data_IF_562106636437
#
_entry.id   IF_562106636437
#
_cell.length_a   1.000
_cell.length_b   1.000
_cell.length_c   1.000
_cell.angle_alpha   90.00
_cell.angle_beta   90.00
_cell.angle_gamma   90.00
#
_symmetry.space_group_name_H-M   'P 1'
#
loop_
_entity.id
_entity.type
_entity.pdbx_description
1 polymer ?
#
# COMPACT_ATOMS: atom_id res chain seq x y z
N UNK A 1 38.90 -25.40 -12.62
CA UNK A 1 37.75 -25.35 -11.23
C UNK A 1 37.49 -23.87 -10.75
N UNK A 2 38.45 -23.31 -10.26
CA UNK A 2 38.23 -22.09 -9.54
C UNK A 2 37.31 -20.84 -10.53
N UNK A 3 37.46 -20.58 -11.60
CA UNK A 3 36.55 -19.69 -12.22
C UNK A 3 35.00 -20.09 -12.40
N UNK A 4 34.79 -21.31 -12.40
CA UNK A 4 33.05 -21.97 -12.53
C UNK A 4 32.73 -21.51 -11.02
N UNK A 5 32.86 -21.53 -9.80
CA UNK A 5 32.71 -21.09 -8.68
C UNK A 5 32.16 -19.59 -8.51
N UNK A 6 33.40 -19.26 -9.13
CA UNK A 6 33.03 -17.57 -9.03
C UNK A 6 31.97 -17.16 -9.65
N UNK A 7 31.65 -17.53 -10.57
CA UNK A 7 30.41 -17.48 -11.89
C UNK A 7 29.40 -17.60 -11.28
N UNK A 8 29.21 -19.01 -10.86
CA UNK A 8 27.95 -19.54 -10.70
C UNK A 8 27.78 -18.45 -8.97
N UNK A 9 28.53 -18.14 -8.23
CA UNK A 9 28.30 -17.38 -7.07
C UNK A 9 27.88 -15.65 -7.69
N UNK A 10 28.40 -15.36 -8.34
CA UNK A 10 27.90 -14.12 -8.85
C UNK A 10 26.45 -13.74 -9.64
N UNK A 11 26.29 -15.21 -10.08
CA UNK A 11 24.81 -15.59 -11.23
C UNK A 11 23.57 -15.90 -9.74
N UNK A 12 23.89 -16.22 -8.87
CA UNK A 12 22.93 -16.65 -7.24
C UNK A 12 23.09 -15.25 -6.71
N UNK A 13 23.99 -14.29 -6.38
CA UNK A 13 24.17 -13.27 -6.10
C UNK A 13 23.10 -12.56 -6.61
N UNK A 14 22.91 -12.27 -7.93
CA UNK A 14 22.27 -11.22 -9.13
C UNK A 14 20.69 -11.87 -9.10
N UNK A 15 20.10 -13.10 -8.72
CA UNK A 15 18.78 -13.31 -8.53
C UNK A 15 18.42 -12.87 -7.10
N UNK A 16 19.28 -12.66 -5.82
CA UNK A 16 18.91 -12.14 -4.64
C UNK A 16 18.48 -10.97 -4.55
N UNK A 17 19.56 -10.10 -5.38
CA UNK A 17 19.38 -8.97 -4.96
C UNK A 17 17.61 -8.52 -6.40
N UNK A 18 17.50 -9.11 -7.23
CA UNK A 18 15.98 -9.14 -7.84
C UNK A 18 15.16 -9.40 -6.79
N UNK A 19 14.86 -10.15 -5.90
CA UNK A 19 13.72 -10.07 -4.92
C UNK A 19 13.37 -9.22 -3.80
N UNK A 20 14.52 -7.87 -3.54
CA UNK A 20 14.01 -6.98 -2.68
C UNK A 20 12.79 -6.53 -3.30
N UNK A 21 11.49 -6.78 -2.60
CA UNK A 21 10.20 -6.24 -3.08
C UNK A 21 10.24 -4.34 -2.86
N UNK A 22 10.27 -3.50 -4.14
CA UNK A 22 9.91 -1.97 -3.00
C UNK A 22 8.74 -2.31 -2.22
N UNK A 23 8.82 -1.30 -1.68
CA UNK A 23 7.71 -0.80 -0.42
C UNK A 23 6.53 0.30 -1.21
N UNK A 24 5.74 0.07 -0.81
CA UNK A 24 4.74 1.20 -0.82
C UNK A 24 4.80 2.46 -0.36
N UNK A 25 5.32 3.82 -0.94
CA UNK A 25 5.26 4.79 -0.31
C UNK A 25 4.16 6.02 -0.58
N UNK A 26 3.16 5.92 0.05
CA UNK A 26 2.34 7.46 -0.14
C UNK A 26 2.34 8.43 0.02
N UNK A 27 2.21 9.28 -0.90
CA UNK A 27 2.35 10.61 -0.49
C UNK A 27 1.08 12.11 -0.73
N UNK A 28 0.25 11.07 -0.83
CA UNK A 28 -1.16 12.41 -0.68
C UNK A 28 -2.32 11.77 -1.34
N UNK A 29 -3.65 11.62 -0.54
CA UNK A 29 -4.66 11.19 -0.72
C UNK A 29 -5.56 12.46 -1.23
N UNK A 30 -6.42 12.54 -2.24
CA UNK A 30 -6.89 13.52 -2.86
C UNK A 30 -8.15 13.27 -3.26
N UNK A 31 -9.34 13.81 -2.84
CA UNK A 31 -9.76 14.72 -1.27
C UNK A 31 -9.52 13.79 -0.18
N UNK A 32 -8.55 14.93 0.72
CA UNK A 32 -8.19 14.14 2.20
C UNK A 32 -9.51 14.19 3.08
N UNK A 33 -10.68 14.34 2.46
CA UNK A 33 -11.85 14.15 3.36
C UNK A 33 -13.33 13.42 2.51
N UNK A 34 -14.39 13.05 2.85
CA UNK A 34 -15.46 13.20 2.57
C UNK A 34 -16.32 12.15 3.19
N UNK A 35 -17.27 11.73 2.58
CA UNK A 35 -18.17 10.64 3.18
C UNK A 35 -18.87 9.65 2.96
N UNK A 36 -19.05 8.77 3.21
CA UNK A 36 -19.65 7.06 3.15
C UNK A 36 -20.03 7.14 2.01
N UNK A 37 -19.02 5.93 1.17
CA UNK A 37 -19.40 5.88 -0.28
C UNK A 37 -18.57 6.78 -1.51
N UNK A 38 -17.58 8.07 -0.74
CA UNK A 38 -17.07 8.69 -1.99
C UNK A 38 -15.76 8.04 -2.30
N UNK A 39 -15.62 8.46 -3.18
CA UNK A 39 -14.00 7.68 -4.12
C UNK A 39 -12.81 8.88 -4.22
N UNK A 40 -11.99 7.87 -3.00
CA UNK A 40 -10.54 8.92 -2.93
C UNK A 40 -9.71 8.26 -3.56
N UNK A 41 -8.44 9.08 -4.03
CA UNK A 41 -7.10 8.62 -4.47
C UNK A 41 -6.13 8.90 -3.71
N UNK A 42 -5.47 7.91 -3.68
CA UNK A 42 -4.28 7.94 -3.10
C UNK A 42 -3.19 8.23 -4.29
N UNK A 43 -1.97 8.98 -3.98
CA UNK A 43 -0.79 9.21 -4.96
C UNK A 43 0.40 9.28 -4.20
N UNK A 44 1.60 8.27 -5.24
CA UNK A 44 2.47 7.91 -4.70
C UNK A 44 3.59 6.28 -5.62
N UNK A 45 4.29 5.78 -5.28
CA UNK A 45 5.07 4.96 -5.65
C UNK A 45 4.91 3.82 -4.91
N UNK A 46 5.04 2.72 -5.98
CA UNK A 46 4.91 1.11 -5.44
C UNK A 46 3.61 0.90 -5.10
N UNK A 47 2.77 1.27 -5.99
CA UNK A 47 1.39 0.85 -5.34
C UNK A 47 0.53 -0.24 -6.22
N UNK A 48 1.22 -0.64 -6.93
CA UNK A 48 0.33 -1.93 -7.71
C UNK A 48 -0.13 -2.77 -7.01
N UNK A 49 -0.81 -3.66 -7.80
CA UNK A 49 -0.94 -5.30 -7.27
C UNK A 49 -0.51 -6.47 -6.39
N UNK A 50 1.08 -5.82 -6.86
CA UNK A 50 2.31 -6.89 -6.22
C UNK A 50 2.57 -6.42 -4.71
N UNK A 51 2.77 -4.90 -4.70
CA UNK A 51 3.04 -4.23 -3.61
C UNK A 51 2.41 -4.35 -2.46
N UNK A 52 0.92 -3.83 -2.96
CA UNK A 52 -0.09 -3.26 -2.14
C UNK A 52 -1.56 -4.38 -2.55
N UNK A 53 -1.84 -5.39 -1.29
CA UNK A 53 -2.73 -6.55 -1.38
C UNK A 53 -4.02 -5.65 -0.99
N UNK A 54 -3.92 -4.92 0.13
CA UNK A 54 -5.27 -5.02 0.80
C UNK A 54 -4.96 -3.03 1.33
N UNK A 55 -6.14 -2.33 1.38
CA UNK A 55 -5.65 -1.41 1.95
C UNK A 55 -6.97 -0.91 3.13
N UNK A 56 -6.63 -0.06 4.43
CA UNK A 56 -7.81 -0.11 5.58
C UNK A 56 -7.59 1.57 5.69
N UNK A 57 -8.26 2.26 6.56
CA UNK A 57 -8.62 3.27 7.17
C UNK A 57 -8.52 2.59 8.59
N UNK A 58 -7.64 2.82 9.69
CA UNK A 58 -7.21 2.83 10.51
C UNK A 58 -7.52 4.25 11.65
N UNK A 59 -7.66 4.22 12.80
CA UNK A 59 -7.85 4.90 13.64
C UNK A 59 -6.91 4.43 15.14
N UNK A 60 -6.18 3.15 14.60
CA UNK A 60 -4.89 3.13 15.93
C UNK A 60 -5.92 2.05 16.55
N UNK A 61 -7.19 1.97 16.38
CA UNK A 61 -7.60 0.57 17.42
C UNK A 61 -8.75 -0.41 16.65
N UNK A 62 -9.18 0.40 14.98
CA UNK A 62 -10.08 -0.48 14.52
C UNK A 62 -9.46 -0.48 13.10
N UNK A 63 -8.75 -1.30 12.12
CA UNK A 63 -8.71 -1.28 10.83
C UNK A 63 -10.06 -1.90 10.12
N UNK A 64 -10.35 -0.92 9.48
CA UNK A 64 -11.49 -1.08 8.51
C UNK A 64 -11.19 -0.86 6.92
N UNK A 65 -11.30 -1.92 6.33
CA UNK A 65 -10.98 -2.33 4.75
C UNK A 65 -11.85 -1.53 3.83
N UNK A 66 -11.20 -1.47 3.12
CA UNK A 66 -11.49 -0.20 2.18
C UNK A 66 -12.14 -1.20 0.68
N UNK A 67 -13.03 -0.31 -0.37
CA UNK A 67 -13.05 -1.45 -1.44
C UNK A 67 -11.73 -0.57 -2.34
N UNK A 68 -11.02 -0.84 -2.86
CA UNK A 68 -10.24 -0.76 -4.20
C UNK A 68 -11.50 -0.78 -5.36
N UNK A 69 -11.18 0.39 -6.12
CA UNK A 69 -11.86 0.05 -7.20
C UNK A 69 -10.88 0.66 -8.22
N UNK A 70 -10.09 0.48 -8.02
CA UNK A 70 -9.31 1.01 -9.35
C UNK A 70 -7.41 0.92 -8.56
N UNK A 71 -6.50 0.40 -9.27
CA UNK A 71 -5.33 0.52 -8.69
C UNK A 71 -3.84 0.22 -9.69
N UNK A 72 -2.82 1.43 -9.57
CA UNK A 72 -2.20 1.67 -10.37
C UNK A 72 -0.30 1.93 -9.61
N UNK A 73 0.06 1.75 -10.51
CA UNK A 73 1.51 1.30 -9.78
C UNK A 73 2.06 2.71 -8.88
N UNK A 74 1.49 3.93 -9.48
CA UNK A 74 1.65 5.48 -8.80
C UNK A 74 0.50 6.10 -8.03
N UNK A 75 -0.94 5.46 -8.42
CA UNK A 75 -2.20 5.53 -7.93
C UNK A 75 -3.41 4.75 -7.43
N UNK A 76 -3.65 4.81 -6.69
CA UNK A 76 -5.06 3.72 -5.71
C UNK A 76 -6.13 4.39 -5.64
N UNK A 77 -7.43 4.15 -6.41
CA UNK A 77 -8.81 4.58 -5.85
C UNK A 77 -9.34 4.05 -5.12
N UNK A 78 -10.11 4.40 -3.47
CA UNK A 78 -10.74 3.74 -2.97
C UNK A 78 -12.13 3.79 -2.56
N UNK A 79 -12.86 3.60 -2.09
CA UNK A 79 -14.69 4.08 -1.88
C UNK A 79 -14.50 4.02 -0.22
N UNK A 80 -14.76 5.28 0.48
CA UNK A 80 -14.82 5.46 1.84
C UNK A 80 -15.95 4.34 2.36
N UNK A 81 -15.66 3.17 3.17
CA UNK A 81 -16.70 2.11 3.68
C UNK A 81 -17.88 2.79 4.63
N UNK A 82 -18.09 1.77 5.11
CA UNK A 82 -19.30 2.49 6.21
C UNK A 82 -18.66 2.80 7.44
N UNK A 83 -18.14 3.78 7.98
CA UNK A 83 -17.30 3.99 8.96
C UNK A 83 -17.90 4.96 10.34
N UNK A 84 -17.66 5.00 11.18
CA UNK A 84 -17.91 6.62 12.09
C UNK A 84 -16.91 7.80 11.39
N UNK A 85 -17.93 8.66 11.53
CA UNK A 85 -16.86 10.12 10.87
C UNK A 85 -15.90 10.22 12.08
N UNK A 86 -14.89 10.65 11.48
CA UNK A 86 -13.43 10.78 12.50
C UNK A 86 -12.11 10.98 11.46
N UNK A 87 -10.77 10.99 12.11
CA UNK A 87 -9.86 11.03 11.23
C UNK A 87 -9.13 9.44 11.27
N UNK A 88 -8.69 9.06 10.09
CA UNK A 88 -8.39 7.85 10.33
C UNK A 88 -6.71 8.06 9.32
N UNK A 89 -5.62 7.39 9.81
CA UNK A 89 -4.80 7.12 8.93
C UNK A 89 -5.22 5.72 7.67
N UNK A 90 -4.19 5.84 6.99
CA UNK A 90 -3.97 4.77 5.58
C UNK A 90 -3.27 3.71 6.45
N UNK A 91 -3.34 2.75 5.96
CA UNK A 91 -2.72 1.60 6.17
C UNK A 91 -2.93 0.61 4.69
N UNK A 92 -1.73 0.04 4.47
CA UNK A 92 -1.67 -1.23 3.34
C UNK A 92 -1.20 -2.36 3.73
N UNK A 93 -1.57 -3.60 3.26
CA UNK A 93 -0.81 -4.97 3.82
C UNK A 93 -0.34 -4.63 2.61
N UNK A 94 1.40 -5.28 2.22
CA UNK A 94 2.25 -5.10 1.53
C UNK A 94 2.06 -6.40 1.03
N UNK A 95 3.05 -6.65 -0.41
CA UNK A 95 3.07 -8.36 -0.68
C UNK A 95 3.63 -8.96 -0.25
N UNK A 96 3.79 -9.49 -1.24
CA UNK A 96 5.32 -10.59 -1.29
C UNK A 96 5.48 -11.90 -0.04
N UNK A 97 6.59 -12.21 -0.38
CA UNK A 97 6.76 -13.34 0.69
C UNK A 97 6.35 -13.10 2.34
N UNK A 98 6.61 -11.89 2.16
CA UNK A 98 6.37 -11.47 4.08
C UNK A 98 5.48 -10.85 4.32
N UNK A 99 4.01 -10.41 4.06
CA UNK A 99 3.21 -9.32 3.59
C UNK A 99 3.24 -8.70 5.52
N UNK A 100 3.08 -7.38 5.20
CA UNK A 100 3.36 -6.82 6.85
C UNK A 100 2.35 -5.27 6.48
N UNK A 101 1.51 -5.51 7.43
CA UNK A 101 0.74 -3.42 7.83
C UNK A 101 1.63 -2.72 8.15
N UNK A 102 1.75 -1.61 7.03
CA UNK A 102 2.16 -0.36 7.33
C UNK A 102 1.01 0.85 7.55
N UNK A 103 1.15 1.65 8.35
CA UNK A 103 0.31 2.45 8.54
C UNK A 103 1.57 3.89 7.50
N UNK A 104 0.84 4.29 6.62
CA UNK A 104 1.28 5.84 5.75
C UNK A 104 0.73 6.87 6.83
N UNK A 105 2.20 8.09 6.26
CA UNK A 105 1.91 9.14 7.06
C UNK A 105 0.73 10.09 6.58
N UNK A 106 -0.35 9.95 5.76
CA UNK A 106 -1.34 10.34 5.36
C UNK A 106 -2.48 10.09 5.94
N UNK A 107 -3.74 11.22 6.49
CA UNK A 107 -4.78 11.10 6.89
C UNK A 107 -6.17 11.40 6.30
N UNK A 108 -7.07 10.59 6.08
CA UNK A 108 -8.25 11.14 5.32
C UNK A 108 -9.32 11.22 6.66
N UNK A 109 -10.14 12.27 6.55
CA UNK A 109 -11.68 12.92 7.34
C UNK A 109 -12.75 12.08 7.19
N UNK A 110 -13.37 11.17 7.79
CA UNK A 110 -14.41 10.97 7.22
C UNK A 110 -15.27 11.98 7.95
N UNK A 111 -16.24 12.49 7.07
CA UNK A 111 -17.30 13.35 7.93
C UNK A 111 -18.69 12.84 8.36
N UNK A 112 -19.68 13.44 9.11
CA UNK A 112 -20.62 12.89 9.21
C UNK A 112 -21.80 12.49 7.66
N UNK A 113 -22.42 11.65 7.61
CA UNK A 113 -23.21 11.17 6.28
C UNK A 113 -24.37 12.34 5.93
#
# INVERSE_FOLDING_TARGET
MKLSLIVVLLTVASAALYAQQAMPRVTSVEPDNGKTGDVLTISGEHLGKGEVMELYLTDGKKDTKVEVTDQAPTAIKFKIPKIAAGRFAVMVLTGGKEPKYIEEPVKVTVQEP
#
